data_IF_066683860824
#
_entry.id   IF_066683860824
#
_cell.length_a   1.000
_cell.length_b   1.000
_cell.length_c   1.000
_cell.angle_alpha   90.00
_cell.angle_beta   90.00
_cell.angle_gamma   90.00
#
_symmetry.space_group_name_H-M   'P 1'
#
loop_
_entity.id
_entity.type
_entity.pdbx_description
1 polymer ?
#
# COMPACT_ATOMS: atom_id res chain seq x y z
N UNK A 1 -25.50 -20.61 39.92
CA UNK A 1 -24.30 -19.86 39.54
C UNK A 1 -23.05 -20.47 38.57
N UNK A 2 -23.50 -21.87 38.10
CA UNK A 2 -22.95 -22.74 37.81
C UNK A 2 -22.66 -22.45 36.24
N UNK A 3 -23.70 -21.60 35.49
CA UNK A 3 -24.16 -21.15 34.49
C UNK A 3 -22.54 -20.28 33.37
N UNK A 4 -22.51 -18.98 34.25
CA UNK A 4 -21.61 -18.05 34.36
C UNK A 4 -20.03 -18.17 33.65
N UNK A 5 -19.41 -19.70 33.95
CA UNK A 5 -18.19 -20.00 33.61
C UNK A 5 -18.24 -20.25 32.36
N UNK A 6 -19.22 -21.16 31.85
CA UNK A 6 -19.60 -21.55 30.37
C UNK A 6 -20.09 -20.46 29.38
N UNK A 7 -20.74 -19.12 29.86
CA UNK A 7 -21.00 -18.49 29.14
C UNK A 7 -19.93 -17.30 28.80
N UNK A 8 -18.99 -16.74 30.15
CA UNK A 8 -17.95 -16.63 29.62
C UNK A 8 -16.67 -17.27 28.75
N UNK A 9 -16.98 -18.35 29.09
CA UNK A 9 -15.68 -19.20 28.13
C UNK A 9 -16.10 -19.13 26.28
N UNK A 10 -17.29 -19.22 26.70
CA UNK A 10 -17.73 -19.79 25.04
C UNK A 10 -17.61 -17.94 24.54
N UNK A 11 -18.26 -16.47 25.21
CA UNK A 11 -17.59 -15.41 24.92
C UNK A 11 -16.81 -15.12 24.49
N UNK A 12 -15.31 -15.52 25.20
CA UNK A 12 -13.69 -15.92 25.17
C UNK A 12 -13.58 -16.24 23.80
N UNK A 13 -14.18 -17.81 23.73
CA UNK A 13 -13.82 -19.09 22.40
C UNK A 13 -14.34 -18.02 21.18
N UNK A 14 -15.28 -17.24 21.27
CA UNK A 14 -16.12 -15.98 19.93
C UNK A 14 -14.99 -15.52 19.21
N UNK A 15 -14.74 -14.60 20.38
CA UNK A 15 -13.93 -13.22 20.38
C UNK A 15 -12.35 -13.55 19.72
N UNK A 16 -12.12 -14.82 20.73
CA UNK A 16 -10.66 -15.84 19.56
C UNK A 16 -10.84 -16.07 18.24
N UNK A 17 -11.81 -16.76 17.69
CA UNK A 17 -12.50 -16.69 16.59
C UNK A 17 -12.41 -15.42 15.06
N UNK A 18 -12.85 -14.51 15.96
CA UNK A 18 -13.11 -13.05 14.93
C UNK A 18 -11.88 -12.29 14.69
N UNK A 19 -10.82 -12.68 15.75
CA UNK A 19 -9.18 -11.76 15.55
C UNK A 19 -8.72 -12.74 14.52
N UNK A 20 -9.05 -14.14 14.40
CA UNK A 20 -8.36 -15.09 13.34
C UNK A 20 -8.67 -14.38 11.97
N UNK A 21 -9.64 -14.43 11.98
CA UNK A 21 -9.42 -13.65 10.10
C UNK A 21 -9.21 -12.76 10.06
N UNK A 22 -9.07 -11.84 10.32
CA UNK A 22 -8.40 -10.13 10.41
C UNK A 22 -7.42 -10.67 9.91
N UNK A 23 -6.12 -11.31 10.23
CA UNK A 23 -4.73 -11.76 10.01
C UNK A 23 -4.65 -12.48 8.63
N UNK A 24 -5.71 -12.86 8.03
CA UNK A 24 -5.87 -13.60 6.79
C UNK A 24 -5.82 -12.92 5.46
N UNK A 25 -6.96 -11.33 5.79
CA UNK A 25 -7.19 -10.45 5.22
C UNK A 25 -6.49 -9.69 4.64
N UNK A 26 -5.06 -9.48 5.88
CA UNK A 26 -4.45 -8.77 5.57
C UNK A 26 -3.09 -9.21 4.72
N UNK A 27 -2.79 -10.29 5.03
CA UNK A 27 -2.27 -11.02 4.24
C UNK A 27 -2.27 -11.00 2.74
N UNK A 28 -3.66 -11.19 2.47
CA UNK A 28 -4.04 -11.27 1.12
C UNK A 28 -4.15 -9.65 0.48
N UNK A 29 -3.89 -8.49 1.22
CA UNK A 29 -4.21 -7.25 0.72
C UNK A 29 -2.50 -7.12 0.35
N UNK A 30 -1.57 -7.70 1.16
CA UNK A 30 -0.35 -7.54 1.03
C UNK A 30 0.40 -7.94 -0.31
N UNK A 31 0.12 -9.32 -0.09
CA UNK A 31 0.17 -10.49 -1.20
C UNK A 31 -0.24 -9.83 -2.82
N UNK A 32 -1.29 -9.22 -2.77
CA UNK A 32 -1.98 -8.22 -3.59
C UNK A 32 -0.92 -7.10 -4.26
N UNK A 33 -0.89 -6.12 -3.00
CA UNK A 33 0.12 -5.46 -3.34
C UNK A 33 1.61 -5.59 -4.01
N UNK A 34 2.25 -6.21 -3.64
CA UNK A 34 3.81 -6.89 -3.64
C UNK A 34 3.60 -7.79 -5.02
N UNK A 35 2.25 -8.41 -5.40
CA UNK A 35 2.20 -9.20 -6.73
C UNK A 35 2.32 -8.20 -7.92
N UNK A 36 1.59 -7.18 -7.32
CA UNK A 36 1.22 -6.18 -8.59
C UNK A 36 2.47 -4.82 -8.58
N UNK A 37 3.16 -4.44 -7.62
CA UNK A 37 4.47 -3.93 -7.50
C UNK A 37 5.54 -4.68 -7.93
N UNK A 38 5.53 -6.30 -8.19
CA UNK A 38 6.93 -6.99 -8.67
C UNK A 38 6.69 -7.32 -10.18
N UNK A 39 5.24 -7.81 -10.26
CA UNK A 39 4.83 -8.49 -11.54
C UNK A 39 4.67 -7.11 -12.81
N UNK A 40 4.32 -5.70 -12.29
CA UNK A 40 3.56 -4.71 -12.98
C UNK A 40 4.00 -3.74 -12.91
N UNK A 41 5.23 -3.16 -11.70
CA UNK A 41 5.44 -2.03 -11.11
C UNK A 41 5.98 -1.15 -12.51
N UNK A 42 5.92 0.22 -12.18
CA UNK A 42 6.08 1.61 -13.13
C UNK A 42 7.14 2.20 -12.58
N UNK A 43 7.60 2.24 -11.40
CA UNK A 43 8.76 2.68 -10.51
C UNK A 43 9.98 2.92 -10.95
N UNK A 44 10.24 2.10 -11.50
CA UNK A 44 11.38 2.22 -12.30
C UNK A 44 11.77 2.74 -13.79
N UNK A 45 10.65 3.02 -14.07
CA UNK A 45 10.73 3.46 -15.72
C UNK A 45 10.28 4.73 -15.81
N UNK A 46 9.33 5.17 -14.48
CA UNK A 46 8.86 6.78 -14.14
C UNK A 46 10.33 7.25 -13.07
N UNK A 47 10.97 6.62 -12.74
CA UNK A 47 12.35 6.95 -12.35
C UNK A 47 13.62 7.34 -13.81
N UNK A 48 13.38 6.34 -14.41
CA UNK A 48 14.20 6.05 -15.52
C UNK A 48 13.74 7.55 -16.49
N UNK A 49 12.57 7.62 -16.56
CA UNK A 49 11.85 9.13 -17.44
C UNK A 49 12.50 10.41 -16.59
N UNK A 50 12.27 10.51 -15.37
CA UNK A 50 12.65 11.96 -14.66
C UNK A 50 14.32 12.23 -14.74
N UNK A 51 15.12 10.86 -14.55
CA UNK A 51 16.38 11.19 -14.68
C UNK A 51 16.89 11.38 -15.69
N UNK A 52 16.48 10.95 -16.85
CA UNK A 52 16.99 10.83 -18.36
C UNK A 52 16.47 12.22 -18.97
N UNK A 53 14.79 12.89 -18.36
CA UNK A 53 14.31 13.57 -19.54
C UNK A 53 14.53 15.50 -18.84
N UNK A 54 14.65 14.86 -17.36
CA UNK A 54 14.73 16.10 -16.18
C UNK A 54 15.47 16.10 -15.27
N UNK A 55 17.25 16.08 -15.68
CA UNK A 55 17.90 15.71 -14.89
C UNK A 55 18.41 17.28 -14.32
N UNK A 56 19.19 17.29 -13.11
CA UNK A 56 19.08 18.25 -12.28
C UNK A 56 18.12 19.55 -12.30
N UNK A 57 17.37 19.22 -10.85
CA UNK A 57 15.79 19.38 -10.78
C UNK A 57 16.06 20.59 -9.54
N UNK A 58 17.27 21.20 -9.59
CA UNK A 58 17.45 22.10 -8.85
C UNK A 58 16.29 23.39 -8.33
N UNK A 59 15.56 24.07 -7.26
CA UNK A 59 14.53 24.64 -7.25
C UNK A 59 14.71 25.83 -8.14
N UNK A 60 13.31 26.38 -8.52
CA UNK A 60 13.35 27.48 -9.89
C UNK A 60 14.10 27.23 -10.89
N UNK A 61 14.00 25.87 -11.27
CA UNK A 61 14.78 25.56 -12.60
C UNK A 61 13.81 25.28 -13.55
N UNK A 62 14.06 25.31 -14.37
CA UNK A 62 13.06 24.90 -15.61
C UNK A 62 12.95 23.40 -15.84
N UNK A 63 14.09 22.85 -15.23
CA UNK A 63 14.20 20.89 -15.19
C UNK A 63 13.22 20.27 -14.03
N UNK A 64 12.79 21.32 -13.09
CA UNK A 64 11.92 21.06 -12.08
C UNK A 64 10.56 21.39 -12.78
N UNK A 65 10.57 22.46 -13.30
CA UNK A 65 8.90 22.68 -13.80
C UNK A 65 8.66 21.33 -14.63
N UNK A 66 9.08 20.96 -15.47
CA UNK A 66 8.68 19.91 -16.41
C UNK A 66 8.86 18.56 -15.25
N UNK A 67 9.43 18.18 -14.41
CA UNK A 67 8.95 17.04 -13.11
C UNK A 67 7.82 17.43 -13.10
N UNK A 68 7.52 18.61 -12.41
CA UNK A 68 6.32 18.74 -11.74
C UNK A 68 5.11 18.24 -12.81
N UNK A 69 4.96 19.08 -14.22
CA UNK A 69 4.48 18.89 -15.08
C UNK A 69 4.14 17.01 -15.65
N UNK A 70 5.14 17.11 -15.58
CA UNK A 70 5.36 15.49 -15.89
C UNK A 70 3.99 14.48 -14.74
N UNK A 71 4.81 14.74 -13.55
CA UNK A 71 3.97 13.89 -12.22
C UNK A 71 2.41 14.03 -12.11
N UNK A 72 2.33 15.47 -12.72
CA UNK A 72 0.55 15.83 -12.78
C UNK A 72 0.20 14.94 -13.46
N UNK A 73 0.98 15.20 -15.04
CA UNK A 73 -0.01 14.14 -15.83
C UNK A 73 0.03 12.23 -15.63
N UNK A 74 0.99 11.94 -14.92
CA UNK A 74 1.28 10.72 -14.66
C UNK A 74 0.51 10.34 -13.36
N UNK A 75 0.49 11.39 -12.31
CA UNK A 75 -0.67 10.89 -10.85
C UNK A 75 -1.41 11.34 -11.09
N UNK A 76 -2.11 12.13 -11.94
CA UNK A 76 -3.14 12.98 -11.80
C UNK A 76 -4.29 12.07 -12.08
N UNK A 77 -4.43 11.23 -11.36
CA UNK A 77 -6.07 10.91 -11.93
C UNK A 77 -7.34 11.88 -11.58
#
# INVERSE_FOLDING_TARGET
>A
MRTVPRVVLALSLAAAAMRAQSASDDAAALRRFFTEALARGEAYENLRTLTTQTPGRLAGSKSLERAVVWGERTLGA
#
